data_IF_445201001372
#
_entry.id   IF_445201001372
#
_cell.length_a   1.000
_cell.length_b   1.000
_cell.length_c   1.000
_cell.angle_alpha   90.00
_cell.angle_beta   90.00
_cell.angle_gamma   90.00
#
_symmetry.space_group_name_H-M   'P 1'
#
loop_
_entity.id
_entity.type
_entity.pdbx_description
1 polymer ?
#
# COMPACT_ATOMS: atom_id res chain seq x y z
N UNK A 1 65.60 -19.83 45.48
CA UNK A 1 64.73 -19.33 44.41
C UNK A 1 63.70 -19.60 44.64
N UNK A 2 62.76 -18.81 44.93
CA UNK A 2 61.14 -18.59 45.46
C UNK A 2 60.50 -18.25 44.00
N UNK A 3 59.47 -19.34 43.72
CA UNK A 3 59.19 -18.78 42.25
C UNK A 3 57.50 -17.96 42.71
N UNK A 4 57.21 -17.29 42.48
CA UNK A 4 56.09 -16.10 42.47
C UNK A 4 55.10 -16.62 41.77
N UNK A 5 54.04 -17.32 41.83
CA UNK A 5 52.68 -17.24 41.05
C UNK A 5 51.93 -15.90 40.92
N UNK A 6 51.87 -15.39 40.00
CA UNK A 6 50.69 -14.62 39.72
C UNK A 6 49.55 -14.64 38.94
N UNK A 7 48.72 -14.91 40.08
CA UNK A 7 47.32 -15.11 39.38
C UNK A 7 46.49 -13.98 39.08
N UNK A 8 46.44 -14.20 37.81
CA UNK A 8 45.84 -13.22 37.19
C UNK A 8 44.13 -13.07 37.45
N UNK A 9 43.24 -12.50 37.79
CA UNK A 9 42.05 -12.63 38.10
C UNK A 9 41.25 -11.78 37.14
N UNK A 10 40.71 -12.45 36.25
CA UNK A 10 39.62 -11.63 35.04
C UNK A 10 38.33 -11.36 35.56
N UNK A 11 38.50 -10.22 36.16
CA UNK A 11 37.07 -9.66 36.49
C UNK A 11 35.93 -9.54 35.15
N UNK A 12 35.21 -10.47 34.75
CA UNK A 12 34.24 -10.13 33.16
C UNK A 12 32.83 -9.36 34.32
N UNK A 13 33.08 -8.03 33.82
CA UNK A 13 31.73 -7.27 34.09
C UNK A 13 30.62 -7.80 32.99
N UNK A 14 29.74 -8.39 33.25
CA UNK A 14 28.73 -8.35 32.05
C UNK A 14 27.89 -7.30 32.26
N UNK A 15 27.76 -6.37 31.27
CA UNK A 15 26.93 -5.64 31.18
C UNK A 15 25.34 -6.16 30.94
N UNK A 16 24.74 -6.52 31.66
CA UNK A 16 23.07 -6.53 31.14
C UNK A 16 22.57 -5.68 30.75
N UNK A 17 22.67 -5.21 29.72
CA UNK A 17 21.85 -4.68 29.19
C UNK A 17 19.94 -5.34 28.40
N UNK A 18 19.55 -4.92 29.67
CA UNK A 18 18.27 -5.07 29.80
C UNK A 18 17.47 -4.43 29.01
N UNK A 19 17.13 -4.13 27.38
CA UNK A 19 16.32 -3.79 26.59
C UNK A 19 14.63 -3.97 27.12
N UNK A 20 14.83 -3.31 28.35
CA UNK A 20 12.88 -2.91 28.30
C UNK A 20 12.35 -2.76 27.03
N UNK A 21 11.66 -3.81 26.15
CA UNK A 21 11.04 -4.02 25.73
C UNK A 21 9.25 -3.29 25.91
N UNK A 22 9.51 -2.16 25.67
CA UNK A 22 8.11 -1.62 25.92
C UNK A 22 7.02 -2.27 25.06
N UNK A 23 6.21 -3.00 25.69
CA UNK A 23 5.09 -3.90 24.94
C UNK A 23 3.96 -3.07 25.19
N UNK A 24 4.11 -2.11 23.54
CA UNK A 24 2.87 -1.32 23.26
C UNK A 24 1.61 -1.70 23.17
N UNK A 25 1.03 -2.16 23.90
CA UNK A 25 -0.77 -2.36 24.55
C UNK A 25 -1.17 -1.76 22.77
N UNK A 26 -2.16 -3.10 22.76
CA UNK A 26 -3.20 -3.01 20.98
C UNK A 26 -3.64 -1.65 20.62
N UNK A 27 -3.47 -0.47 20.90
CA UNK A 27 -3.66 1.02 20.54
C UNK A 27 -3.21 1.06 18.75
N UNK A 28 -3.99 0.87 18.13
CA UNK A 28 -4.01 1.24 16.45
C UNK A 28 -3.60 2.90 16.57
N UNK A 29 -1.83 2.94 16.57
CA UNK A 29 -1.24 4.17 16.38
C UNK A 29 -2.22 4.94 14.80
N UNK A 30 -2.57 4.64 14.43
CA UNK A 30 -3.40 5.22 12.82
C UNK A 30 -4.46 4.67 13.15
N UNK A 31 -5.50 5.70 13.17
CA UNK A 31 -7.00 5.25 13.70
C UNK A 31 -7.81 5.49 12.51
N UNK A 32 -7.72 4.93 11.35
CA UNK A 32 -8.75 4.84 9.99
C UNK A 32 -9.55 3.81 10.44
N UNK A 33 -10.69 4.17 9.75
CA UNK A 33 -11.55 2.84 9.15
C UNK A 33 -10.83 1.90 8.61
N UNK A 34 -10.80 0.25 8.90
CA UNK A 34 -10.95 -0.85 8.48
C UNK A 34 -11.87 -1.69 8.17
N UNK A 35 -12.08 -2.02 6.95
CA UNK A 35 -12.70 -2.88 6.42
C UNK A 35 -12.04 -4.19 5.95
N UNK A 36 -13.50 -4.91 7.14
CA UNK A 36 -13.11 -7.01 6.77
C UNK A 36 -13.31 -7.36 5.77
N UNK A 37 -12.24 -7.84 4.90
CA UNK A 37 -12.48 -8.68 3.63
C UNK A 37 -12.75 -10.29 4.10
N UNK A 38 -13.87 -10.92 4.55
CA UNK A 38 -13.99 -12.27 4.09
C UNK A 38 -13.33 -13.37 3.68
N UNK A 39 -12.94 -14.37 4.44
CA UNK A 39 -12.50 -15.39 3.80
C UNK A 39 -12.43 -15.94 2.56
N UNK A 40 -12.38 -16.38 1.44
CA UNK A 40 -12.40 -17.29 0.54
C UNK A 40 -12.03 -17.02 -0.43
N UNK A 41 -12.65 -17.93 -2.09
CA UNK A 41 -11.77 -17.49 -3.15
C UNK A 41 -12.50 -16.49 -3.96
N UNK A 42 -11.59 -15.97 -4.90
CA UNK A 42 -12.11 -14.47 -5.73
C UNK A 42 -11.31 -15.02 -7.14
N UNK A 43 -12.31 -14.02 -7.87
CA UNK A 43 -11.51 -14.39 -9.48
C UNK A 43 -10.64 -13.16 -9.53
N UNK A 44 -8.95 -13.46 -9.57
CA UNK A 44 -7.85 -12.74 -9.67
C UNK A 44 -7.43 -13.06 -10.87
N UNK A 45 -6.95 -11.87 -11.73
CA UNK A 45 -6.34 -11.57 -12.76
C UNK A 45 -7.57 -11.18 -13.92
N UNK A 46 -6.90 -11.80 -14.92
CA UNK A 46 -8.00 -11.23 -16.46
C UNK A 46 -8.39 -12.00 -17.16
N UNK A 47 -9.26 -11.73 -18.07
CA UNK A 47 -9.74 -12.82 -19.05
C UNK A 47 -9.18 -13.11 -20.57
N UNK A 48 -9.20 -13.70 -21.48
CA UNK A 48 -7.78 -14.19 -22.44
C UNK A 48 -8.07 -12.83 -23.11
N UNK A 49 -9.28 -12.30 -23.19
CA UNK A 49 -9.95 -11.39 -24.56
C UNK A 49 -9.74 -9.67 -23.42
N UNK A 50 -9.41 -9.67 -22.16
CA UNK A 50 -8.81 -8.46 -20.98
C UNK A 50 -7.35 -7.95 -20.59
N UNK A 51 -7.09 -7.17 -20.72
CA UNK A 51 -6.20 -6.87 -19.99
C UNK A 51 -4.29 -6.90 -20.70
N UNK A 52 -3.31 -6.82 -19.68
CA UNK A 52 -2.08 -7.63 -20.50
C UNK A 52 -1.78 -8.93 -20.12
N UNK A 53 -0.71 -9.37 -21.35
CA UNK A 53 -0.45 -10.68 -20.84
C UNK A 53 0.01 -10.76 -19.19
N UNK A 54 0.46 -10.19 -18.84
CA UNK A 54 1.13 -9.98 -16.92
C UNK A 54 -0.38 -9.97 -16.23
N UNK A 55 -1.40 -9.85 -16.73
CA UNK A 55 -2.79 -10.35 -15.98
C UNK A 55 -3.32 -11.26 -16.22
N UNK A 56 -2.79 -11.99 -16.93
CA UNK A 56 -3.23 -13.46 -17.31
C UNK A 56 -2.62 -14.95 -16.96
N UNK A 57 -2.85 -15.96 -16.28
CA UNK A 57 -4.78 -15.80 -16.53
C UNK A 57 -5.45 -15.48 -15.60
N UNK A 58 -6.95 -15.69 -15.75
CA UNK A 58 -7.66 -15.23 -14.91
C UNK A 58 -8.14 -16.83 -13.96
N UNK A 59 -7.64 -16.44 -12.67
CA UNK A 59 -7.72 -17.75 -11.86
C UNK A 59 -8.67 -17.62 -10.58
N UNK A 60 -8.88 -18.69 -9.94
CA UNK A 60 -9.44 -18.66 -8.78
C UNK A 60 -8.42 -18.86 -7.47
N UNK A 61 -8.30 -17.58 -6.62
CA UNK A 61 -7.22 -17.62 -5.62
C UNK A 61 -8.09 -17.46 -4.22
N UNK A 62 -8.14 -18.77 -3.30
CA UNK A 62 -8.35 -18.43 -2.04
C UNK A 62 -7.28 -17.29 -0.82
N UNK A 63 -8.13 -16.53 -0.04
CA UNK A 63 -7.50 -15.72 1.06
C UNK A 63 -8.06 -16.06 1.95
N UNK A 64 -7.38 -16.10 3.10
CA UNK A 64 -7.56 -15.82 4.54
C UNK A 64 -8.47 -14.69 4.55
N UNK A 65 -9.50 -14.21 6.04
CA UNK A 65 -10.00 -12.81 6.37
C UNK A 65 -9.13 -11.90 6.50
N UNK A 66 -8.91 -11.11 6.26
CA UNK A 66 -7.88 -9.60 6.75
C UNK A 66 -8.70 -8.32 6.83
N UNK A 67 -8.27 -7.06 7.27
CA UNK A 67 -8.55 -5.90 7.71
C UNK A 67 -7.91 -5.32 6.06
N UNK A 68 -8.29 -3.96 5.92
CA UNK A 68 -7.72 -3.32 4.61
C UNK A 68 -8.28 -1.88 4.90
N UNK A 69 -7.32 -1.04 5.19
CA UNK A 69 -8.04 0.74 5.01
C UNK A 69 -8.70 1.46 3.76
N UNK A 70 -9.95 1.90 4.59
CA UNK A 70 -11.13 2.03 3.73
C UNK A 70 -10.52 2.67 2.66
N UNK A 71 -8.97 3.90 2.75
CA UNK A 71 -9.27 4.21 2.03
C UNK A 71 -7.69 4.93 2.11
N UNK A 72 -6.69 5.21 1.02
CA UNK A 72 -5.57 5.63 0.78
C UNK A 72 -4.65 6.88 2.22
N UNK A 73 -3.91 6.41 2.48
CA UNK A 73 -3.37 6.74 3.77
C UNK A 73 -2.92 8.68 2.96
N UNK A 74 -3.56 9.31 4.18
CA UNK A 74 -3.81 10.78 3.88
C UNK A 74 -2.13 11.48 4.22
N UNK A 75 -1.91 12.44 4.18
CA UNK A 75 -0.95 13.76 4.14
C UNK A 75 -0.85 13.79 5.79
N UNK A 76 -2.28 13.82 5.93
CA UNK A 76 -2.52 14.17 7.88
C UNK A 76 -1.97 12.94 8.76
N UNK A 77 -2.28 12.03 8.47
CA UNK A 77 -1.56 10.30 8.49
C UNK A 77 -0.34 10.46 8.60
N UNK A 78 0.31 10.46 7.46
CA UNK A 78 1.69 10.12 7.09
C UNK A 78 2.77 11.05 8.06
N UNK A 79 1.92 12.31 7.94
CA UNK A 79 2.66 13.46 8.72
C UNK A 79 3.10 13.36 10.53
N UNK A 80 1.87 13.33 11.02
CA UNK A 80 1.62 12.28 12.13
C UNK A 80 2.60 11.30 12.54
N UNK A 81 3.20 10.18 11.60
CA UNK A 81 3.86 9.49 11.31
C UNK A 81 5.55 9.97 11.67
N UNK A 82 5.93 10.64 10.27
CA UNK A 82 7.20 11.87 10.37
C UNK A 82 7.14 12.52 11.78
N UNK A 83 5.92 13.00 12.52
CA UNK A 83 6.84 13.61 14.08
C UNK A 83 6.95 12.89 14.85
N UNK A 84 6.20 11.37 15.30
CA UNK A 84 6.53 10.50 15.78
C UNK A 84 7.86 9.42 15.53
N UNK A 85 8.36 10.03 14.46
CA UNK A 85 9.60 8.58 13.78
C UNK A 85 10.82 9.61 13.22
N UNK A 86 10.71 11.02 13.73
CA UNK A 86 11.80 12.09 12.97
C UNK A 86 12.35 11.89 11.78
N UNK A 87 11.44 10.88 10.75
CA UNK A 87 11.66 11.16 9.16
C UNK A 87 11.18 12.56 8.66
N UNK A 88 12.19 12.63 7.49
CA UNK A 88 11.66 13.65 6.63
C UNK A 88 10.59 13.50 6.06
N UNK A 89 9.88 15.28 5.64
CA UNK A 89 8.79 15.31 5.06
C UNK A 89 9.37 14.85 3.79
N UNK A 90 7.80 14.37 2.80
CA UNK A 90 8.25 13.75 1.50
C UNK A 90 8.08 15.19 0.56
N UNK A 91 8.51 15.40 -0.51
CA UNK A 91 8.43 16.01 -1.40
C UNK A 91 7.50 17.01 -1.37
N UNK A 92 7.01 18.02 -1.21
CA UNK A 92 5.60 18.81 -1.80
C UNK A 92 5.69 18.49 -3.17
N UNK A 93 4.21 17.71 -3.58
CA UNK A 93 4.46 18.26 -5.27
C UNK A 93 3.14 19.81 -5.28
N UNK A 94 2.25 20.21 -4.04
CA UNK A 94 1.47 21.42 -4.64
C UNK A 94 2.09 22.72 -4.47
N UNK A 95 3.45 23.00 -3.94
CA UNK A 95 3.75 24.11 -3.98
C UNK A 95 5.00 23.85 -3.52
N UNK A 96 6.13 25.14 -2.73
CA UNK A 96 7.38 25.35 -2.43
C UNK A 96 7.23 24.99 -1.21
N UNK A 97 8.08 24.76 -0.26
CA UNK A 97 8.33 24.62 1.32
C UNK A 97 7.86 22.87 2.05
N UNK A 98 7.96 22.87 3.08
CA UNK A 98 7.32 21.63 3.61
C UNK A 98 5.97 21.15 3.36
N UNK A 99 5.79 19.95 3.36
CA UNK A 99 4.21 19.38 2.97
C UNK A 99 3.46 19.46 4.82
N UNK A 100 3.60 19.75 5.91
CA UNK A 100 3.60 19.91 7.08
C UNK A 100 3.08 21.09 7.36
N UNK A 101 3.23 21.88 6.70
CA UNK A 101 3.12 23.60 6.63
C UNK A 101 1.84 23.66 6.04
N UNK A 102 1.67 23.01 4.82
CA UNK A 102 0.00 22.98 4.71
C UNK A 102 -0.96 22.31 5.08
N UNK A 103 -1.89 23.18 5.84
CA UNK A 103 -2.86 22.28 6.43
C UNK A 103 -4.21 21.87 5.51
N UNK A 104 -4.62 22.30 4.19
CA UNK A 104 -5.67 22.16 2.90
C UNK A 104 -5.01 20.72 2.59
N UNK A 105 -3.64 20.36 2.39
CA UNK A 105 -3.60 18.95 1.71
C UNK A 105 -3.59 17.94 2.94
N UNK A 106 -4.09 18.45 4.09
CA UNK A 106 -4.27 17.14 5.27
C UNK A 106 -5.27 15.79 4.73
N UNK A 107 -5.88 16.30 3.80
CA UNK A 107 -7.23 15.07 3.41
C UNK A 107 -6.72 14.81 2.38
N UNK A 108 -5.76 15.27 1.16
CA UNK A 108 -5.22 14.02 0.33
C UNK A 108 -4.53 12.97 0.59
N UNK A 109 -4.51 12.08 -0.18
CA UNK A 109 -3.52 11.30 -0.44
C UNK A 109 -1.83 11.12 -0.28
N UNK A 110 -1.02 10.98 0.46
CA UNK A 110 -0.03 10.91 0.55
C UNK A 110 0.75 10.46 -0.97
N UNK A 111 1.39 11.10 -1.49
CA UNK A 111 2.41 10.59 -2.70
C UNK A 111 3.42 11.19 -2.44
N UNK A 112 4.80 11.03 -3.29
CA UNK A 112 5.99 11.21 -3.22
C UNK A 112 6.69 10.30 -2.06
N UNK A 113 6.24 9.27 -2.02
CA UNK A 113 6.78 8.03 -0.93
C UNK A 113 7.58 6.83 -1.70
N UNK A 114 8.47 6.50 -1.48
CA UNK A 114 8.71 4.98 -1.37
C UNK A 114 8.35 3.64 -1.19
N UNK A 115 8.17 3.23 -1.97
CA UNK A 115 8.13 1.56 -1.35
C UNK A 115 8.06 1.15 0.03
N UNK A 116 9.78 1.74 0.64
CA UNK A 116 10.20 1.24 2.04
C UNK A 116 9.20 2.56 2.80
N UNK A 117 9.38 3.69 2.54
CA UNK A 117 8.64 4.75 3.30
C UNK A 117 6.91 4.23 3.31
N UNK A 118 6.18 3.61 2.51
CA UNK A 118 5.23 2.89 2.84
C UNK A 118 5.45 1.83 3.51
N UNK A 119 5.66 0.65 3.62
CA UNK A 119 6.48 -0.46 4.53
C UNK A 119 6.61 0.25 5.83
N UNK A 120 7.09 1.05 6.38
CA UNK A 120 7.74 1.28 7.32
C UNK A 120 6.67 2.32 8.23
N UNK A 121 6.00 2.81 7.34
CA UNK A 121 4.48 3.80 7.89
C UNK A 121 3.33 2.08 8.30
N UNK A 122 3.24 1.35 7.59
CA UNK A 122 2.27 0.46 7.72
C UNK A 122 2.94 -0.48 9.06
N UNK A 123 4.26 -0.41 9.20
CA UNK A 123 5.00 -1.00 10.30
C UNK A 123 4.21 -0.08 11.48
N UNK A 124 4.80 0.88 11.51
CA UNK A 124 4.41 1.79 12.57
C UNK A 124 3.05 2.24 13.08
N UNK A 125 1.87 2.07 11.88
CA UNK A 125 0.74 1.69 12.26
C UNK A 125 0.32 0.31 12.58
N UNK A 126 0.93 -0.62 13.22
CA UNK A 126 0.57 -1.77 13.04
C UNK A 126 0.37 -2.67 12.30
N UNK A 127 0.53 -2.22 10.70
CA UNK A 127 0.01 -3.43 9.65
C UNK A 127 0.99 -3.86 8.97
N UNK A 128 0.62 -3.74 7.52
CA UNK A 128 1.75 -4.13 6.62
C UNK A 128 1.27 -3.43 5.08
N UNK A 129 1.59 -3.66 4.57
CA UNK A 129 1.26 -3.07 2.93
C UNK A 129 0.40 -4.52 2.33
N UNK A 130 -1.00 -4.51 1.81
CA UNK A 130 -1.78 -5.51 1.16
C UNK A 130 -0.85 -6.59 0.15
N UNK A 131 -1.09 -7.68 0.23
CA UNK A 131 -0.55 -8.14 -0.90
C UNK A 131 -1.75 -7.88 -2.22
N UNK A 132 -0.53 -7.76 -3.62
CA UNK A 132 -1.58 -7.89 -4.93
C UNK A 132 -2.53 -8.40 -4.50
N UNK A 133 -2.91 -9.68 -4.91
CA UNK A 133 -3.86 -10.57 -4.11
C UNK A 133 -5.02 -9.73 -3.30
N UNK A 134 -4.82 -9.65 -1.67
CA UNK A 134 -5.35 -8.82 -1.29
C UNK A 134 -5.96 -7.71 -1.45
N UNK A 135 -5.17 -6.60 -2.33
CA UNK A 135 -5.25 -4.96 -2.80
C UNK A 135 -6.44 -5.55 -3.71
N UNK A 136 -6.49 -7.01 -4.46
CA UNK A 136 -7.32 -6.97 -5.85
C UNK A 136 -8.42 -7.45 -5.42
N UNK A 137 -8.27 -8.65 -4.56
CA UNK A 137 -10.13 -9.20 -4.22
C UNK A 137 -10.50 -7.69 -3.17
N UNK A 138 -9.71 -7.21 -2.59
CA UNK A 138 -10.91 -5.66 -1.42
C UNK A 138 -11.25 -4.99 -3.14
N UNK A 139 -10.52 -4.89 -3.95
CA UNK A 139 -11.67 -4.02 -5.28
C UNK A 139 -12.31 -4.19 -5.85
N UNK A 140 -11.88 -5.43 -6.18
CA UNK A 140 -13.20 -6.39 -7.31
C UNK A 140 -14.07 -7.33 -6.82
N UNK A 141 -14.28 -7.24 -5.79
CA UNK A 141 -14.80 -8.64 -4.88
C UNK A 141 -14.39 -9.96 -5.51
N UNK A 142 -15.29 -10.53 -4.94
CA UNK A 142 -15.32 -12.07 -5.69
C UNK A 142 -16.10 -12.25 -6.84
N UNK A 143 -16.82 -11.44 -7.33
CA UNK A 143 -17.47 -11.58 -8.79
C UNK A 143 -16.42 -11.88 -9.96
N UNK A 144 -15.17 -10.89 -9.73
CA UNK A 144 -14.29 -10.66 -11.07
C UNK A 144 -14.84 -9.38 -11.63
N UNK A 145 -15.60 -7.96 -10.68
CA UNK A 145 -15.41 -6.76 -11.48
C UNK A 145 -14.16 -6.40 -12.10
N UNK A 146 -14.36 -5.85 -13.25
CA UNK A 146 -13.71 -4.74 -13.90
C UNK A 146 -13.39 -3.83 -13.35
N UNK A 147 -14.18 -2.94 -12.93
CA UNK A 147 -13.70 -2.10 -11.70
C UNK A 147 -14.62 -1.95 -10.31
N UNK A 148 -13.51 -1.84 -9.60
CA UNK A 148 -14.36 -1.67 -8.00
C UNK A 148 -15.99 -1.47 -7.87
N UNK A 149 -16.24 -0.43 -9.04
CA UNK A 149 -18.12 -0.60 -9.15
C UNK A 149 -18.74 -1.33 -9.90
N UNK A 150 -18.00 -2.19 -10.66
CA UNK A 150 -18.55 -3.27 -11.41
C UNK A 150 -18.23 -3.07 -12.91
N UNK A 151 -19.08 -2.83 -13.83
CA UNK A 151 -18.51 -3.11 -15.07
C UNK A 151 -18.85 -1.67 -15.71
N UNK A 152 -19.66 -1.01 -15.19
CA UNK A 152 -20.17 0.66 -16.01
C UNK A 152 -18.56 0.91 -16.18
N UNK A 153 -18.95 1.35 -17.58
CA UNK A 153 -17.53 2.64 -17.63
C UNK A 153 -17.10 3.68 -16.85
N UNK A 154 -15.59 3.86 -16.84
CA UNK A 154 -15.12 4.85 -16.01
C UNK A 154 -16.11 6.28 -16.68
N UNK A 155 -16.58 7.01 -15.29
CA UNK A 155 -16.37 8.83 -15.93
C UNK A 155 -15.59 9.94 -14.39
N UNK A 156 -15.93 10.78 -14.81
CA UNK A 156 -15.40 11.89 -14.08
C UNK A 156 -15.92 11.81 -12.66
N UNK A 157 -17.16 11.41 -12.58
CA UNK A 157 -18.33 11.27 -11.38
C UNK A 157 -17.65 9.66 -10.40
N UNK A 158 -17.30 8.48 -11.49
CA UNK A 158 -16.81 7.58 -10.33
C UNK A 158 -15.51 7.63 -10.16
N UNK A 159 -14.45 8.29 -10.81
CA UNK A 159 -13.05 7.74 -10.71
C UNK A 159 -12.20 9.08 -10.99
N UNK A 160 -11.16 9.87 -10.13
CA UNK A 160 -10.37 10.90 -10.57
C UNK A 160 -9.09 9.76 -11.75
N UNK A 161 -9.18 10.08 -13.18
CA UNK A 161 -8.46 9.50 -13.84
C UNK A 161 -8.22 10.43 -15.11
N UNK A 162 -7.46 10.51 -16.01
CA UNK A 162 -7.04 11.23 -17.39
C UNK A 162 -6.87 12.59 -17.51
N UNK A 163 -6.70 12.76 -16.40
CA UNK A 163 -6.40 14.53 -15.66
C UNK A 163 -5.31 14.94 -16.09
N UNK A 164 -4.93 16.26 -16.48
CA UNK A 164 -3.58 16.74 -16.35
C UNK A 164 -3.18 17.29 -14.39
N UNK A 165 -2.39 17.95 -14.48
CA UNK A 165 -1.78 18.32 -13.45
C UNK A 165 -2.80 19.79 -12.90
N UNK A 166 -3.34 20.09 -12.05
CA UNK A 166 -3.71 21.63 -11.78
C UNK A 166 -3.71 21.84 -10.39
N UNK A 167 -2.17 20.92 -9.58
CA UNK A 167 -2.06 21.35 -8.15
C UNK A 167 -2.92 20.93 -7.06
N UNK A 168 -4.02 21.96 -6.37
CA UNK A 168 -4.61 20.87 -5.31
C UNK A 168 -6.06 20.09 -5.55
N UNK A 169 -6.29 20.80 -6.63
CA UNK A 169 -7.40 20.21 -7.86
C UNK A 169 -7.28 18.93 -7.97
N UNK A 170 -5.70 18.45 -8.64
CA UNK A 170 -6.12 17.05 -9.22
C UNK A 170 -6.45 16.03 -8.66
N UNK A 171 -6.07 15.66 -6.95
CA UNK A 171 -6.13 14.50 -6.33
C UNK A 171 -7.66 14.61 -5.71
N UNK A 172 -7.96 13.61 -5.36
CA UNK A 172 -9.37 13.23 -4.37
C UNK A 172 -9.09 13.26 -3.18
N UNK A 173 -9.81 14.33 -2.24
CA UNK A 173 -9.68 14.15 -0.79
C UNK A 173 -10.19 12.34 -0.47
N UNK A 174 -9.12 11.59 0.37
CA UNK A 174 -9.58 10.46 0.60
C UNK A 174 -10.35 10.02 1.23
N UNK A 175 -11.32 10.93 2.07
CA UNK A 175 -12.19 10.80 3.04
C UNK A 175 -13.27 11.35 2.31
N UNK A 176 -13.49 12.17 1.01
CA UNK A 176 -14.60 12.46 0.50
C UNK A 176 -15.70 11.45 -0.33
N UNK A 177 -16.91 12.41 -0.35
CA UNK A 177 -18.22 11.58 -0.98
C UNK A 177 -17.50 10.88 -2.79
N UNK A 178 -16.90 9.99 -2.91
CA UNK A 178 -17.06 9.01 -3.73
C UNK A 178 -17.70 7.86 -3.95
N UNK A 179 -18.48 8.63 -4.86
CA UNK A 179 -19.59 7.81 -5.71
C UNK A 179 -19.50 6.05 -5.77
N UNK A 180 -18.22 5.74 -5.80
CA UNK A 180 -17.62 4.59 -6.65
C UNK A 180 -16.74 3.95 -4.68
N UNK A 181 -16.97 2.73 -4.94
CA UNK A 181 -17.01 1.62 -3.58
C UNK A 181 -16.57 0.68 -4.19
N UNK A 182 -15.81 -0.49 -3.56
CA UNK A 182 -15.55 -1.42 -3.86
C UNK A 182 -17.10 -2.29 -3.64
N UNK A 183 -16.91 -3.78 -3.84
CA UNK A 183 -18.02 -4.31 -2.93
C UNK A 183 -18.13 -4.29 -1.50
N UNK A 184 -16.43 -4.11 -0.83
CA UNK A 184 -16.58 -4.21 0.83
C UNK A 184 -16.71 -3.01 1.23
N UNK A 185 -17.15 -1.66 0.55
CA UNK A 185 -17.10 -0.38 0.65
C UNK A 185 -15.61 0.41 0.29
N UNK A 186 -14.70 -0.10 0.13
CA UNK A 186 -13.82 0.61 0.04
C UNK A 186 -13.62 2.43 -1.01
N UNK A 187 -12.60 3.00 -0.50
CA UNK A 187 -13.08 4.07 -1.75
C UNK A 187 -11.50 4.27 -2.06
N UNK A 188 -11.72 4.87 -3.72
CA UNK A 188 -10.17 4.80 -4.21
C UNK A 188 -9.85 3.69 -4.70
N UNK A 189 -9.98 2.43 -5.14
CA UNK A 189 -9.62 1.41 -5.61
C UNK A 189 -9.80 1.13 -7.01
N UNK A 190 -9.38 2.63 -7.84
CA UNK A 190 -9.26 2.68 -8.74
C UNK A 190 -9.16 4.62 -9.10
N UNK A 191 -7.98 4.73 -9.61
CA UNK A 191 -7.72 6.13 -10.10
C UNK A 191 -7.14 6.80 -8.57
N UNK A 192 -6.85 8.04 -8.71
CA UNK A 192 -6.04 9.05 -7.61
C UNK A 192 -5.29 8.57 -7.79
N UNK A 193 -4.56 7.84 -7.02
CA UNK A 193 -3.54 7.53 -7.16
C UNK A 193 -3.31 5.85 -7.11
N UNK A 194 -2.17 5.55 -7.76
CA UNK A 194 -1.58 4.30 -7.49
C UNK A 194 -1.27 3.62 -6.07
N UNK A 195 -0.88 2.32 -5.65
CA UNK A 195 -1.12 2.13 -4.49
C UNK A 195 0.00 1.18 -4.78
N UNK A 196 1.14 0.66 -3.95
CA UNK A 196 2.18 0.39 -3.43
C UNK A 196 1.90 -1.15 -2.18
N UNK A 197 1.81 -2.14 -3.40
CA UNK A 197 1.69 -3.41 -2.26
C UNK A 197 3.61 -3.99 -1.90
N UNK A 198 2.96 -5.43 -1.25
CA UNK A 198 4.51 -6.03 -0.95
C UNK A 198 4.86 -6.83 -1.78
N UNK A 199 4.03 -7.21 -3.21
CA UNK A 199 4.75 -7.94 -3.89
C UNK A 199 5.62 -7.41 -4.42
N UNK A 200 6.93 -8.31 -4.97
CA UNK A 200 8.16 -8.56 -6.26
C UNK A 200 6.88 -8.65 -7.30
N UNK A 201 7.25 -7.87 -8.41
CA UNK A 201 6.76 -8.12 -9.84
C UNK A 201 7.56 -8.85 -10.05
N UNK A 202 6.53 -9.74 -11.17
CA UNK A 202 7.42 -10.75 -12.47
C UNK A 202 5.59 -10.74 -13.01
N UNK A 203 6.43 -11.01 -14.76
CA UNK A 203 4.96 -11.15 -15.36
C UNK A 203 4.42 -12.43 -15.44
N UNK A 204 5.44 -13.08 -15.48
CA UNK A 204 5.46 -14.66 -15.02
C UNK A 204 3.88 -15.12 -14.02
N UNK A 205 4.05 -14.60 -13.00
CA UNK A 205 3.48 -14.97 -11.30
C UNK A 205 1.83 -15.76 -11.62
N UNK A 206 1.65 -14.99 -12.12
CA UNK A 206 -0.24 -15.24 -12.46
C UNK A 206 -0.06 -16.89 -12.82
N UNK A 207 0.89 -16.92 -13.70
CA UNK A 207 0.46 -18.64 -13.97
C UNK A 207 1.16 -20.07 -12.90
N UNK A 208 2.11 -19.27 -12.41
CA UNK A 208 2.87 -20.20 -11.46
C UNK A 208 2.25 -19.80 -10.00
N UNK A 209 1.98 -19.13 -9.83
CA UNK A 209 1.39 -18.85 -8.25
C UNK A 209 0.58 -19.56 -7.46
N UNK A 210 0.52 -19.86 -6.07
CA UNK A 210 0.00 -20.52 -5.23
C UNK A 210 -1.60 -19.82 -5.54
N UNK A 211 -2.34 -20.94 -5.25
CA UNK A 211 -3.70 -20.70 -5.39
C UNK A 211 -4.08 -20.66 -3.98
N UNK A 212 -3.85 -20.35 -2.89
CA UNK A 212 -3.99 -19.41 -1.84
C UNK A 212 -3.11 -19.27 -0.70
N UNK A 213 -3.42 -18.08 -0.52
CA UNK A 213 -2.43 -16.92 -0.28
C UNK A 213 -1.55 -16.37 -1.02
N UNK A 214 -1.02 -15.89 -2.14
CA UNK A 214 0.20 -15.50 -2.91
C UNK A 214 0.64 -14.30 -2.11
N UNK A 215 1.82 -14.40 -2.15
CA UNK A 215 2.56 -13.22 -1.94
C UNK A 215 3.51 -12.51 -2.61
N UNK A 216 3.50 -13.10 -4.30
CA UNK A 216 4.31 -12.67 -5.04
C UNK A 216 5.52 -13.53 -5.09
N UNK A 217 6.52 -13.15 -5.69
CA UNK A 217 7.84 -13.97 -5.99
C UNK A 217 8.95 -13.63 -5.22
N UNK A 218 9.30 -14.25 -4.20
CA UNK A 218 10.25 -14.47 -3.37
C UNK A 218 11.41 -12.93 -3.38
N UNK A 219 11.57 -13.00 -4.48
CA UNK A 219 12.66 -11.86 -4.95
C UNK A 219 12.50 -10.88 -5.87
N UNK A 220 13.18 -9.81 -6.41
CA UNK A 220 12.41 -9.73 -7.72
C UNK A 220 13.24 -8.01 -7.75
N UNK A 221 13.11 -7.41 -8.64
CA UNK A 221 13.54 -5.83 -8.74
C UNK A 221 12.89 -4.68 -9.04
N UNK A 222 11.50 -5.10 -9.17
CA UNK A 222 10.38 -4.19 -9.49
C UNK A 222 9.50 -4.78 -8.39
N UNK A 223 8.78 -3.43 -7.42
CA UNK A 223 7.92 -3.71 -7.04
C UNK A 223 6.31 -3.60 -8.14
N UNK A 224 5.09 -3.94 -7.42
CA UNK A 224 3.64 -4.38 -7.83
C UNK A 224 3.25 -2.64 -7.57
N UNK A 225 2.63 -2.26 -8.19
CA UNK A 225 2.20 -1.19 -8.37
C UNK A 225 -0.03 -1.20 -8.73
N UNK A 226 -0.49 -0.97 -7.94
CA UNK A 226 -2.20 -1.53 -8.40
C UNK A 226 -3.01 -0.12 -8.45
N UNK A 227 -4.07 -0.10 -9.15
CA UNK A 227 -5.07 0.90 -8.95
C UNK A 227 -5.31 1.92 -10.31
N UNK A 228 -4.27 2.02 -10.76
CA UNK A 228 -3.86 3.18 -11.44
C UNK A 228 -4.16 4.59 -11.14
N UNK A 229 -3.80 5.92 -11.16
CA UNK A 229 -3.56 7.69 -10.93
C UNK A 229 -4.74 8.07 -11.70
N UNK A 230 -4.86 9.75 -11.36
CA UNK A 230 -5.27 10.78 -11.80
C UNK A 230 -5.17 11.37 -13.12
N UNK A 231 -3.35 10.54 -13.64
CA UNK A 231 -3.41 10.50 -15.55
C UNK A 231 -3.38 9.56 -15.63
N UNK A 232 -3.72 8.39 -15.23
CA UNK A 232 -3.80 7.04 -16.14
C UNK A 232 -5.36 6.97 -16.89
N UNK A 233 -5.14 6.01 -18.01
CA UNK A 233 -5.99 5.77 -18.72
C UNK A 233 -6.61 4.45 -18.82
N UNK A 234 -7.52 4.34 -18.74
CA UNK A 234 -9.08 3.84 -18.33
C UNK A 234 -8.74 1.69 -18.34
N UNK A 235 -7.57 1.85 -19.44
CA UNK A 235 -6.89 -0.13 -19.20
C UNK A 235 -6.11 0.04 -17.75
N UNK A 236 -5.52 0.86 -17.01
CA UNK A 236 -5.19 1.00 -16.22
C UNK A 236 -5.59 1.13 -14.91
N UNK A 237 -7.08 1.52 -14.63
CA UNK A 237 -7.78 1.81 -13.70
C UNK A 237 -8.52 0.63 -13.34
N UNK A 238 -8.27 -0.46 -14.42
CA UNK A 238 -8.99 -1.92 -14.13
C UNK A 238 -8.27 -2.70 -12.73
N UNK A 239 -9.36 -2.90 -11.80
CA UNK A 239 -8.89 -4.27 -10.29
C UNK A 239 -7.60 -4.98 -10.91
N UNK A 240 -8.04 -5.50 -12.14
CA UNK A 240 -6.68 -6.78 -12.41
C UNK A 240 -5.40 -5.50 -12.91
N UNK A 241 -5.71 -4.59 -13.35
CA UNK A 241 -4.24 -3.89 -13.95
C UNK A 241 -3.89 -3.83 -13.04
N UNK A 242 -1.68 -4.23 -13.39
CA UNK A 242 -0.93 -4.41 -12.33
C UNK A 242 -0.05 -3.32 -12.99
N UNK A 243 0.78 -2.45 -12.04
CA UNK A 243 1.63 -1.28 -12.78
C UNK A 243 2.87 -2.09 -11.95
N UNK A 244 4.04 -1.62 -12.27
CA UNK A 244 5.49 -1.74 -11.93
C UNK A 244 6.35 -0.64 -11.64
N UNK A 245 7.46 -0.87 -10.41
CA UNK A 245 7.94 0.33 -10.24
C UNK A 245 9.18 0.31 -9.68
N UNK A 246 10.37 0.48 -9.61
CA UNK A 246 11.42 0.54 -8.19
C UNK A 246 11.02 0.83 -7.11
N UNK A 247 11.51 0.32 -6.14
CA UNK A 247 11.44 0.20 -5.20
C UNK A 247 11.60 1.67 -4.28
N UNK A 248 12.49 2.53 -4.95
CA UNK A 248 12.94 4.32 -4.70
C UNK A 248 12.25 4.96 -5.50
N UNK A 249 11.12 4.17 -6.71
CA UNK A 249 10.50 5.63 -7.26
C UNK A 249 9.59 6.54 -6.34
N UNK A 250 9.64 7.34 -6.88
CA UNK A 250 8.70 8.69 -6.23
C UNK A 250 7.69 9.51 -6.78
N UNK A 251 6.61 9.89 -7.04
CA UNK A 251 5.78 10.60 -7.66
C UNK A 251 4.39 10.99 -7.12
N UNK A 252 3.63 11.82 -8.09
CA UNK A 252 2.88 12.71 -7.43
C UNK A 252 1.56 11.53 -7.62
N UNK A 253 1.65 10.79 -8.21
CA UNK A 253 0.51 9.73 -8.76
C UNK A 253 0.70 8.35 -8.03
N UNK A 254 1.11 7.94 -7.01
CA UNK A 254 1.77 7.14 -5.98
C UNK A 254 1.52 7.17 -4.32
N UNK A 255 0.74 6.53 -4.05
CA UNK A 255 0.62 6.43 -2.38
C UNK A 255 0.35 5.18 -2.01
N UNK A 256 -0.09 5.01 -1.03
CA UNK A 256 -0.49 3.41 -0.13
C UNK A 256 -1.66 3.67 0.66
N UNK A 257 -2.33 2.21 1.09
CA UNK A 257 -2.74 2.07 1.60
C UNK A 257 -2.39 0.45 3.11
N UNK A 258 -2.84 0.40 4.12
CA UNK A 258 -2.36 -0.58 5.06
C UNK A 258 -3.73 -1.94 4.76
N UNK A 259 -2.55 -2.93 5.04
CA UNK A 259 -3.96 -3.86 6.12
C UNK A 259 -3.45 -4.88 7.18
N UNK A 260 -3.91 -5.18 7.47
CA UNK A 260 -3.36 -6.29 9.01
C UNK A 260 -4.45 -7.71 9.04
#
# INVERSE_FOLDING_TARGET
>A
MKIIKYTFLICIAAFLFSAKQKVYGDTLRDSVEMKTIPAGEFLMGSKQEEGRDDERPQRKVYLDAYEIDSHEVSNKRYLKFIRETGRKDPVNPYSEGLLSEQSEVGNLPVVQVTWYDAVDYCRWAGKHLPSEAQWEKAGRGNNGFIYPWGIKKPSAKLVNFQKNWEGLKTLWPVSGKIESSSPYGLKSMAGNVREWVEDWYSPEYYKNSPSSNPQGPGVGILKVIKGGSWHSFKSDIRSASRGKGGFALKTDGIGFRCAK
#
